data_IF_885062400549
#
_entry.id   IF_885062400549
#
_cell.length_a   1.000
_cell.length_b   1.000
_cell.length_c   1.000
_cell.angle_alpha   90.00
_cell.angle_beta   90.00
_cell.angle_gamma   90.00
#
_symmetry.space_group_name_H-M   'P 1'
#
loop_
_entity.id
_entity.type
_entity.pdbx_description
1 polymer ?
#
# COMPACT_ATOMS: atom_id res chain seq x y z
N UNK A 1 -9.30 5.08 9.88
CA UNK A 1 -8.56 4.47 8.76
C UNK A 1 -8.87 2.62 8.89
N UNK A 2 -8.66 2.08 10.04
CA UNK A 2 -9.14 0.97 9.71
C UNK A 2 -10.49 0.01 8.64
N UNK A 3 -11.35 0.89 9.20
CA UNK A 3 -12.50 0.09 8.16
C UNK A 3 -12.71 0.56 6.66
N UNK A 4 -11.50 1.47 6.30
CA UNK A 4 -11.81 1.42 4.96
C UNK A 4 -10.22 0.84 4.33
N UNK A 5 -9.79 0.55 5.37
CA UNK A 5 -8.39 -0.70 4.51
C UNK A 5 -9.27 -2.08 4.43
N UNK A 6 -9.90 -2.09 5.64
CA UNK A 6 -10.57 -3.52 5.44
C UNK A 6 -12.02 -3.47 4.19
N UNK A 7 -12.46 -2.58 4.30
CA UNK A 7 -13.66 -2.44 3.09
C UNK A 7 -13.08 -2.56 1.49
N UNK A 8 -12.03 -1.73 1.50
CA UNK A 8 -10.81 -1.80 -0.06
C UNK A 8 -10.12 -3.20 -0.01
N UNK A 9 -10.00 -3.96 0.80
CA UNK A 9 -9.88 -5.15 0.58
C UNK A 9 -10.78 -5.98 0.25
N UNK A 10 -11.81 -6.22 0.98
CA UNK A 10 -12.88 -7.18 1.04
C UNK A 10 -13.19 -6.84 -0.79
N UNK A 11 -13.92 -5.48 -1.12
CA UNK A 11 -14.04 -4.94 -2.29
C UNK A 11 -12.94 -5.39 -3.42
N UNK A 12 -11.53 -5.22 -3.49
CA UNK A 12 -10.32 -6.08 -4.24
C UNK A 12 -10.94 -7.48 -4.40
N UNK A 13 -10.55 -8.30 -3.50
CA UNK A 13 -11.11 -9.67 -3.08
C UNK A 13 -12.14 -10.44 -4.10
N UNK A 14 -13.18 -9.86 -4.09
CA UNK A 14 -14.74 -9.58 -4.13
C UNK A 14 -14.54 -9.90 -5.96
N UNK A 15 -14.09 -8.74 -6.49
CA UNK A 15 -13.56 -8.32 -7.72
C UNK A 15 -12.28 -9.31 -8.41
N UNK A 16 -11.66 -10.26 -7.70
CA UNK A 16 -10.89 -11.47 -7.81
C UNK A 16 -11.21 -13.02 -8.15
N UNK A 17 -13.12 -12.82 -7.39
CA UNK A 17 -13.10 -14.19 -7.29
C UNK A 17 -12.95 -14.85 -6.06
N UNK A 18 -11.62 -14.31 -5.29
CA UNK A 18 -10.98 -14.94 -3.86
C UNK A 18 -11.79 -14.40 -3.16
N UNK A 19 -12.39 -14.98 -2.49
CA UNK A 19 -13.44 -15.42 -0.94
C UNK A 19 -12.64 -15.99 -0.21
N UNK A 20 -13.04 -15.92 1.03
CA UNK A 20 -12.89 -16.67 2.25
C UNK A 20 -13.38 -18.09 2.07
N UNK A 21 -14.54 -17.78 1.18
CA UNK A 21 -15.21 -19.55 1.29
C UNK A 21 -14.21 -20.51 0.36
N UNK A 22 -13.60 -19.52 -0.63
CA UNK A 22 -12.61 -20.46 -1.61
C UNK A 22 -11.16 -21.00 -0.97
N UNK A 23 -11.02 -20.27 0.43
CA UNK A 23 -10.12 -20.93 1.51
C UNK A 23 -9.90 -21.72 2.68
N UNK A 24 -11.34 -21.95 2.60
CA UNK A 24 -11.82 -23.11 3.85
C UNK A 24 -12.50 -22.34 4.99
N UNK A 25 -12.86 -20.42 4.50
CA UNK A 25 -12.97 -19.66 5.34
C UNK A 25 -12.07 -19.28 6.88
N UNK A 26 -10.62 -19.47 6.08
CA UNK A 26 -9.80 -18.98 6.89
C UNK A 26 -9.27 -17.56 6.53
N UNK A 27 -8.12 -16.64 6.88
CA UNK A 27 -7.69 -15.53 6.04
C UNK A 27 -6.88 -16.09 5.11
N UNK A 28 -6.99 -15.26 3.89
CA UNK A 28 -6.41 -15.95 2.43
C UNK A 28 -5.02 -15.77 2.63
N UNK A 29 -4.43 -16.45 2.03
CA UNK A 29 -2.63 -15.96 2.51
C UNK A 29 -1.75 -15.48 1.10
N UNK A 30 -0.98 -14.65 1.38
CA UNK A 30 -0.39 -13.74 0.88
C UNK A 30 1.16 -13.82 0.49
N UNK A 31 1.92 -14.33 -0.59
CA UNK A 31 3.16 -14.29 -0.15
C UNK A 31 4.15 -12.84 -0.03
N UNK A 32 3.02 -11.81 -0.23
CA UNK A 32 3.57 -10.22 0.21
C UNK A 32 2.15 -9.22 -0.09
N UNK A 33 2.47 -8.58 1.02
CA UNK A 33 1.45 -7.05 0.68
C UNK A 33 1.69 -6.11 1.04
N UNK A 34 1.63 -5.43 -0.11
CA UNK A 34 2.26 -3.73 -0.34
C UNK A 34 1.22 -2.98 -0.24
N UNK A 35 1.16 -2.08 0.75
CA UNK A 35 0.02 -1.13 1.07
C UNK A 35 0.48 0.75 0.82
N UNK A 36 -0.14 1.25 0.20
CA UNK A 36 0.60 2.81 0.21
C UNK A 36 -0.65 3.36 0.29
N UNK A 37 -1.19 4.45 1.14
CA UNK A 37 -2.03 5.56 1.71
C UNK A 37 -1.39 7.00 2.44
N UNK A 38 -1.88 7.94 2.32
CA UNK A 38 -1.66 8.96 3.51
C UNK A 38 -1.97 8.61 4.79
N UNK A 39 -0.88 8.86 5.62
CA UNK A 39 -0.87 8.41 6.80
C UNK A 39 -1.11 6.51 6.94
N UNK A 40 -0.55 6.09 6.38
CA UNK A 40 -1.00 4.67 6.37
C UNK A 40 0.12 4.58 7.44
N UNK A 41 0.56 3.09 8.25
CA UNK A 41 1.33 2.66 8.92
C UNK A 41 0.93 1.35 8.83
N UNK A 42 1.64 0.04 9.87
CA UNK A 42 1.73 -0.92 9.47
C UNK A 42 0.71 -1.37 10.26
N UNK A 43 0.81 -1.02 11.48
CA UNK A 43 0.01 -1.24 12.38
C UNK A 43 -1.96 -0.93 12.08
N UNK A 44 -1.54 0.49 11.22
CA UNK A 44 -3.40 0.39 10.53
C UNK A 44 -3.56 -0.45 9.50
N UNK A 45 -2.67 -0.73 8.79
CA UNK A 45 -2.90 -1.67 7.81
C UNK A 45 -3.30 -3.04 8.08
N UNK A 46 -2.12 -3.82 8.95
CA UNK A 46 -2.35 -5.12 9.71
C UNK A 46 -3.78 -4.84 10.33
N UNK A 47 -4.07 -4.16 11.60
CA UNK A 47 -5.61 -4.32 11.97
C UNK A 47 -6.63 -4.19 10.97
N UNK A 48 -7.22 -3.14 9.95
CA UNK A 48 -7.49 -3.35 8.89
C UNK A 48 -7.82 -4.38 8.40
N UNK A 49 -6.66 -5.26 7.89
CA UNK A 49 -6.62 -6.11 7.25
C UNK A 49 -6.67 -7.75 8.21
N UNK A 50 -6.70 -7.81 9.26
CA UNK A 50 -6.80 -8.95 10.31
C UNK A 50 -8.31 -9.45 9.66
N UNK A 51 -8.01 -10.82 9.99
CA UNK A 51 -9.22 -11.82 9.51
C UNK A 51 -9.37 -11.57 8.45
N UNK A 52 -8.52 -11.32 7.29
CA UNK A 52 -9.11 -11.39 5.92
C UNK A 52 -7.72 -12.29 5.17
N UNK A 53 -6.67 -11.38 5.64
CA UNK A 53 -5.34 -11.89 5.15
C UNK A 53 -4.31 -11.96 5.99
N UNK A 54 -3.77 -12.63 5.47
CA UNK A 54 -2.01 -13.56 6.06
C UNK A 54 -0.59 -13.40 5.03
N UNK A 55 -0.43 -12.08 5.01
CA UNK A 55 0.69 -12.01 4.64
C UNK A 55 2.08 -12.55 4.83
N UNK A 56 2.90 -12.85 4.53
CA UNK A 56 4.57 -13.55 4.72
C UNK A 56 5.54 -12.28 5.00
N UNK A 57 4.95 -11.23 4.13
CA UNK A 57 5.86 -10.25 4.27
C UNK A 57 4.91 -8.87 3.49
N UNK A 58 5.25 -7.95 4.51
CA UNK A 58 4.23 -6.60 4.24
C UNK A 58 5.41 -5.46 4.40
N UNK A 59 5.30 -4.75 3.26
CA UNK A 59 5.60 -2.87 3.13
C UNK A 59 4.74 -2.44 3.21
N UNK A 60 4.58 -1.23 4.55
CA UNK A 60 3.75 -0.20 4.08
C UNK A 60 5.03 1.20 4.20
N UNK A 61 4.30 1.74 2.87
CA UNK A 61 4.77 3.62 3.00
C UNK A 61 3.81 4.39 2.59
N UNK A 62 4.50 5.79 2.84
CA UNK A 62 3.62 6.84 1.86
C UNK A 62 3.03 6.45 0.78
N UNK A 63 2.21 7.23 -0.01
CA UNK A 63 1.99 8.02 -1.16
C UNK A 63 2.88 8.47 -1.95
N UNK A 64 3.85 8.85 -1.65
CA UNK A 64 4.86 9.20 -2.00
C UNK A 64 6.23 8.35 -2.41
N UNK A 65 5.97 7.56 -1.93
CA UNK A 65 7.29 5.87 -2.38
C UNK A 65 6.16 5.17 -3.68
N UNK A 66 5.00 5.00 -3.38
CA UNK A 66 4.23 4.06 -4.30
C UNK A 66 3.66 4.92 -5.66
N UNK A 67 3.81 6.12 -5.91
CA UNK A 67 4.08 7.18 -6.96
C UNK A 67 4.96 7.51 -7.74
N UNK A 68 6.48 7.19 -7.01
CA UNK A 68 7.58 7.48 -7.11
C UNK A 68 8.31 6.02 -8.06
N UNK A 69 7.36 5.49 -7.13
CA UNK A 69 7.98 3.61 -7.80
C UNK A 69 6.80 3.66 -9.21
N UNK A 70 5.46 3.99 -9.22
CA UNK A 70 4.91 3.91 -10.41
C UNK A 70 5.21 4.70 -11.69
N UNK A 71 5.84 5.95 -11.43
CA UNK A 71 6.64 6.67 -12.31
C UNK A 71 7.81 6.27 -12.62
N UNK A 72 8.92 6.12 -11.99
CA UNK A 72 10.58 5.78 -12.18
C UNK A 72 10.76 3.97 -12.14
N UNK A 73 9.89 2.92 -11.69
CA UNK A 73 10.35 2.03 -11.58
C UNK A 73 11.40 1.64 -10.29
N UNK A 74 11.62 2.63 -9.54
CA UNK A 74 12.81 2.35 -8.63
C UNK A 74 14.12 3.24 -8.98
N UNK A 75 14.31 3.93 -10.18
CA UNK A 75 15.27 4.30 -10.82
C UNK A 75 15.19 6.03 -9.99
N UNK A 76 15.86 7.06 -10.36
CA UNK A 76 16.09 8.07 -10.05
C UNK A 76 15.11 9.19 -10.68
N UNK A 77 14.97 10.04 -9.53
CA UNK A 77 13.91 11.03 -10.05
C UNK A 77 13.25 11.88 -9.04
N UNK A 78 12.09 12.74 -9.78
CA UNK A 78 11.31 13.53 -8.79
C UNK A 78 9.98 13.18 -9.16
N UNK A 79 8.38 12.89 -8.20
CA UNK A 79 7.67 13.26 -8.81
C UNK A 79 6.90 14.65 -8.21
N UNK A 80 6.00 15.25 -8.35
CA UNK A 80 5.48 16.28 -7.77
C UNK A 80 3.98 15.67 -8.07
N UNK A 81 3.13 15.35 -6.84
CA UNK A 81 1.43 15.56 -7.10
C UNK A 81 0.95 16.53 -6.56
N UNK A 82 0.23 17.38 -7.31
CA UNK A 82 -0.61 18.51 -6.90
C UNK A 82 -1.90 18.14 -6.95
N UNK A 83 -2.64 17.67 -5.60
CA UNK A 83 -3.99 17.50 -5.33
C UNK A 83 -4.47 18.01 -4.03
N UNK A 84 -5.51 17.56 -3.29
CA UNK A 84 -6.41 18.10 -1.89
C UNK A 84 -4.90 18.37 -0.85
N UNK A 85 -3.86 17.48 -1.34
CA UNK A 85 -2.52 17.88 -0.89
C UNK A 85 -1.67 18.14 -1.93
N UNK A 86 -0.70 18.72 -1.76
CA UNK A 86 0.43 18.57 -2.60
C UNK A 86 1.72 18.19 -2.03
N UNK A 87 2.74 17.33 -2.78
CA UNK A 87 4.00 17.18 -1.95
C UNK A 87 4.93 16.71 -3.43
N UNK A 88 6.08 16.81 -3.01
CA UNK A 88 7.17 16.50 -3.90
C UNK A 88 8.11 15.47 -3.13
N UNK A 89 8.49 14.27 -4.09
CA UNK A 89 9.26 13.37 -3.48
C UNK A 89 10.64 13.09 -4.66
N UNK A 90 12.11 12.95 -3.87
CA UNK A 90 12.46 12.64 -5.12
C UNK A 90 13.49 11.62 -4.41
N UNK A 91 14.12 10.79 -5.51
CA UNK A 91 15.29 10.01 -5.26
C UNK A 91 16.65 10.19 -5.82
N UNK A 92 17.54 10.32 -5.30
CA UNK A 92 18.72 10.44 -6.40
C UNK A 92 19.04 9.10 -6.66
N UNK A 93 20.41 9.16 -7.52
CA UNK A 93 21.45 8.47 -8.17
C UNK A 93 22.22 7.47 -6.79
N UNK A 94 22.54 8.02 -6.01
CA UNK A 94 23.28 7.37 -4.60
C UNK A 94 21.99 6.62 -3.96
N UNK A 95 20.77 6.76 -4.29
CA UNK A 95 19.41 6.37 -3.11
C UNK A 95 19.14 6.96 -2.32
N UNK A 96 19.70 8.31 -1.77
CA UNK A 96 18.77 9.46 -1.10
C UNK A 96 17.52 9.76 -1.43
N UNK A 97 17.30 9.67 -0.65
CA UNK A 97 15.91 10.41 -0.48
C UNK A 97 15.42 11.93 0.18
N UNK A 98 14.49 12.62 -0.88
CA UNK A 98 13.82 13.95 -0.23
C UNK A 98 12.29 14.05 -0.13
N UNK A 99 12.01 14.57 0.93
CA UNK A 99 10.32 14.85 0.43
C UNK A 99 10.17 16.19 0.66
N UNK A 100 8.85 17.35 0.80
CA UNK A 100 8.36 18.58 1.12
C UNK A 100 6.64 18.00 0.73
N UNK A 101 5.69 18.90 1.41
CA UNK A 101 4.52 18.96 1.80
C UNK A 101 3.75 20.31 1.95
#
# INVERSE_FOLDING_TARGET
MHRSARQAATAALARTGLTQSAVGGGELPAAALYASAPGASPEIISSGLSGLLNPDAMLVEGDEFATHAGAFGGGYGVVVLAGTGSFAFGRASDGSTASAH
#
